data_IF_422003166358
#
_entry.id   IF_422003166358
#
_cell.length_a   1.000
_cell.length_b   1.000
_cell.length_c   1.000
_cell.angle_alpha   90.00
_cell.angle_beta   90.00
_cell.angle_gamma   90.00
#
_symmetry.space_group_name_H-M   'P 1'
#
loop_
_entity.id
_entity.type
_entity.pdbx_description
1 polymer ?
#
# COMPACT_ATOMS: atom_id res chain seq x y z
N UNK A 1 51.14 28.20 3.36
CA UNK A 1 50.80 26.72 3.51
C UNK A 1 51.33 26.19 2.62
N UNK A 2 52.74 25.27 2.13
CA UNK A 2 53.38 25.04 0.86
C UNK A 2 52.43 23.87 0.73
N UNK A 3 51.59 23.64 -0.23
CA UNK A 3 51.27 22.17 -0.87
C UNK A 3 51.91 21.64 -2.04
N UNK A 4 52.38 20.74 -1.80
CA UNK A 4 53.31 20.37 -2.47
C UNK A 4 53.26 20.39 -4.47
N UNK A 5 54.53 20.85 -4.63
CA UNK A 5 54.33 20.79 -6.19
C UNK A 5 55.22 19.10 -6.69
N UNK A 6 55.47 18.68 -5.94
CA UNK A 6 55.93 17.43 -6.43
C UNK A 6 55.17 16.21 -6.84
N UNK A 7 53.53 16.49 -6.32
CA UNK A 7 52.13 15.62 -7.07
C UNK A 7 51.95 15.79 -8.18
N UNK A 8 51.91 16.72 -9.05
CA UNK A 8 51.95 17.05 -9.93
C UNK A 8 52.42 16.94 -11.71
N UNK A 9 54.33 16.13 -11.05
CA UNK A 9 54.87 15.62 -11.99
C UNK A 9 55.07 14.31 -12.14
N UNK A 10 54.32 13.78 -11.33
CA UNK A 10 53.74 12.30 -11.26
C UNK A 10 52.80 12.11 -11.84
N UNK A 11 51.77 12.68 -12.27
CA UNK A 11 50.64 13.18 -12.51
C UNK A 11 50.53 13.06 -14.56
N UNK A 12 51.17 13.99 -14.49
CA UNK A 12 51.75 14.18 -15.51
C UNK A 12 52.44 12.70 -16.53
N UNK A 13 53.58 12.07 -15.88
CA UNK A 13 54.34 11.19 -16.33
C UNK A 13 53.43 9.78 -16.75
N UNK A 14 52.18 9.86 -15.82
CA UNK A 14 51.35 8.58 -15.71
C UNK A 14 50.64 8.26 -17.51
N UNK A 15 50.14 9.81 -17.91
CA UNK A 15 49.26 10.21 -18.86
C UNK A 15 50.32 9.92 -20.17
N UNK A 16 51.48 10.77 -19.94
CA UNK A 16 52.18 9.63 -21.16
C UNK A 16 52.76 8.54 -21.52
N UNK A 17 52.53 7.78 -20.21
CA UNK A 17 53.32 6.15 -20.63
C UNK A 17 51.82 5.55 -21.22
N UNK A 18 50.63 5.92 -20.84
CA UNK A 18 49.67 5.14 -21.56
C UNK A 18 49.36 6.09 -23.15
N UNK A 19 49.99 6.75 -23.37
CA UNK A 19 49.91 7.50 -24.57
C UNK A 19 51.18 6.97 -25.31
N UNK A 20 52.09 6.33 -25.59
CA UNK A 20 53.34 5.85 -25.85
C UNK A 20 53.39 4.17 -26.63
N UNK A 21 52.46 3.43 -25.44
CA UNK A 21 52.14 2.18 -25.74
C UNK A 21 51.33 1.77 -27.22
N UNK A 22 51.59 2.06 -28.44
CA UNK A 22 51.51 1.35 -29.70
C UNK A 22 50.69 0.21 -29.34
N UNK A 23 49.74 0.38 -29.88
CA UNK A 23 49.26 -0.62 -31.21
C UNK A 23 48.42 -0.36 -32.03
N UNK A 24 48.98 0.22 -33.47
CA UNK A 24 48.30 0.10 -34.65
C UNK A 24 48.10 -0.88 -34.93
N UNK A 25 46.64 -0.84 -36.26
CA UNK A 25 46.55 -2.74 -36.45
C UNK A 25 45.50 -3.64 -36.45
N UNK A 26 44.76 -3.51 -35.97
CA UNK A 26 43.36 -4.51 -36.70
C UNK A 26 42.07 -4.13 -35.68
N UNK A 27 41.16 -3.41 -36.58
CA UNK A 27 39.67 -3.88 -36.81
C UNK A 27 38.83 -2.61 -37.48
N UNK A 28 39.03 -2.80 -38.46
CA UNK A 28 38.16 -1.81 -39.03
C UNK A 28 36.52 -1.66 -38.20
N UNK A 29 35.87 -0.58 -37.79
CA UNK A 29 34.71 0.03 -37.58
C UNK A 29 33.58 -0.35 -37.85
N UNK A 30 33.47 -1.76 -38.28
CA UNK A 30 32.01 -2.13 -38.60
C UNK A 30 30.99 -2.03 -37.09
N UNK A 31 30.95 -0.90 -36.37
CA UNK A 31 30.50 -0.66 -35.00
C UNK A 31 29.58 0.33 -35.22
N UNK A 32 28.44 0.17 -35.65
CA UNK A 32 27.13 0.56 -35.39
C UNK A 32 26.74 -0.86 -34.38
N UNK A 33 26.89 -1.58 -34.38
CA UNK A 33 26.84 -2.90 -33.58
C UNK A 33 27.39 -2.47 -31.93
N UNK A 34 28.59 -1.61 -32.05
CA UNK A 34 28.77 -1.14 -30.74
C UNK A 34 27.94 -0.03 -30.04
N UNK A 35 27.09 0.76 -30.22
CA UNK A 35 26.52 1.85 -30.22
C UNK A 35 24.99 1.53 -29.88
N UNK A 36 24.56 0.17 -30.25
CA UNK A 36 23.80 -0.41 -30.04
C UNK A 36 23.86 -0.83 -28.51
N UNK A 37 24.55 -1.53 -27.92
CA UNK A 37 24.50 -2.49 -27.34
C UNK A 37 24.99 -1.23 -26.03
N UNK A 38 25.39 -0.36 -25.67
CA UNK A 38 25.77 0.78 -25.07
C UNK A 38 23.78 1.73 -24.52
N UNK A 39 23.22 1.99 -25.64
CA UNK A 39 21.86 2.03 -25.77
C UNK A 39 20.76 0.87 -25.06
N UNK A 40 21.52 -0.21 -25.36
CA UNK A 40 20.29 -1.25 -24.21
C UNK A 40 20.35 -1.64 -22.96
N UNK A 41 21.92 -1.11 -22.65
CA UNK A 41 22.40 -0.95 -20.93
C UNK A 41 21.83 0.28 -20.30
N UNK A 42 21.83 1.56 -20.82
CA UNK A 42 21.04 2.52 -20.39
C UNK A 42 19.39 2.16 -20.02
N UNK A 43 18.95 1.45 -21.15
CA UNK A 43 17.36 1.33 -20.91
C UNK A 43 17.26 0.63 -19.86
N UNK A 44 18.06 -0.16 -19.46
CA UNK A 44 18.07 -1.57 -18.13
C UNK A 44 17.67 -0.39 -16.83
N UNK A 45 18.25 0.50 -16.54
CA UNK A 45 18.35 0.85 -15.51
C UNK A 45 17.56 2.16 -15.02
N UNK A 46 16.52 2.40 -16.19
CA UNK A 46 15.25 3.22 -15.57
C UNK A 46 14.29 2.95 -14.96
N UNK A 47 13.70 1.72 -15.07
CA UNK A 47 12.25 1.38 -14.58
C UNK A 47 11.82 0.94 -13.52
N UNK A 48 13.17 1.14 -12.29
CA UNK A 48 12.03 1.21 -10.92
C UNK A 48 12.10 2.55 -10.47
N UNK A 49 10.90 3.40 -11.04
CA UNK A 49 10.85 4.27 -10.51
C UNK A 49 10.01 4.31 -8.97
N UNK A 50 9.97 4.35 -7.99
CA UNK A 50 8.60 4.49 -6.94
C UNK A 50 8.14 5.92 -6.64
N UNK A 51 7.20 5.68 -6.64
CA UNK A 51 6.24 6.91 -6.33
C UNK A 51 5.51 7.02 -5.17
N UNK A 52 6.03 8.20 -4.12
CA UNK A 52 5.04 8.35 -3.21
C UNK A 52 3.83 8.83 -3.21
N UNK A 53 2.42 8.46 -3.50
CA UNK A 53 1.29 8.91 -2.93
C UNK A 53 0.50 8.84 -1.95
N UNK A 54 -0.83 9.53 -1.94
CA UNK A 54 -1.27 9.49 -0.37
C UNK A 54 -2.15 8.14 -0.37
N UNK A 55 -1.98 8.23 1.08
CA UNK A 55 -3.18 7.37 1.24
C UNK A 55 -4.61 7.39 1.34
N UNK A 56 -5.13 6.63 0.04
CA UNK A 56 -6.70 5.88 0.25
C UNK A 56 -7.17 4.65 0.27
N UNK A 57 -7.84 4.40 1.23
CA UNK A 57 -7.95 2.80 1.41
C UNK A 57 -8.63 1.88 -0.03
N UNK A 58 -9.63 3.05 -0.36
CA UNK A 58 -10.50 2.57 -1.40
C UNK A 58 -9.67 2.33 -2.61
N UNK A 59 -8.36 3.49 -3.28
CA UNK A 59 -8.20 3.11 -4.21
C UNK A 59 -6.67 2.03 -4.12
N UNK A 60 -6.68 1.64 -3.02
CA UNK A 60 -5.49 1.25 -3.28
C UNK A 60 -6.24 -0.42 -2.79
N UNK A 61 -7.18 -0.64 -2.61
CA UNK A 61 -7.88 -1.89 -2.36
C UNK A 61 -8.89 -2.54 -4.18
N UNK A 62 -9.11 -1.36 -5.16
CA UNK A 62 -8.71 -1.49 -6.31
C UNK A 62 -7.63 -1.52 -7.02
N UNK A 63 -6.92 -1.31 -6.62
CA UNK A 63 -5.64 -1.39 -7.13
C UNK A 63 -5.04 -3.32 -6.81
N UNK A 64 -5.45 -3.47 -5.90
CA UNK A 64 -5.10 -4.92 -5.49
C UNK A 64 -5.84 -6.05 -6.07
N UNK A 65 -7.46 -5.64 -6.69
CA UNK A 65 -8.16 -6.34 -7.46
C UNK A 65 -7.70 -5.99 -9.23
N UNK A 66 -6.87 -5.32 -8.96
CA UNK A 66 -5.94 -5.04 -10.31
C UNK A 66 -4.73 -5.87 -10.16
N UNK A 67 -4.34 -6.67 -9.75
CA UNK A 67 -3.11 -7.42 -9.32
C UNK A 67 -1.85 -7.05 -8.64
N UNK A 68 -2.12 -5.59 -8.36
CA UNK A 68 -1.19 -4.89 -7.34
C UNK A 68 -0.80 -5.74 -6.44
N UNK A 69 0.25 -6.36 -5.38
CA UNK A 69 0.64 -6.68 -4.40
C UNK A 69 1.20 -5.56 -3.13
N UNK A 70 0.27 -5.88 -2.07
CA UNK A 70 0.28 -4.79 -1.05
C UNK A 70 1.09 -5.04 0.31
N UNK A 71 1.91 -4.47 0.51
CA UNK A 71 2.63 -4.51 1.90
C UNK A 71 2.19 -3.35 2.99
N UNK A 72 2.44 -3.87 4.22
CA UNK A 72 2.10 -3.25 5.54
C UNK A 72 3.50 -3.37 6.23
N UNK A 73 4.34 -2.54 6.05
CA UNK A 73 5.73 -2.38 6.77
C UNK A 73 6.67 -3.80 6.25
N UNK A 74 6.60 -4.29 5.01
CA UNK A 74 7.22 -5.23 4.18
C UNK A 74 6.44 -6.58 4.63
N UNK A 75 4.78 -6.46 5.22
CA UNK A 75 4.61 -7.92 5.38
C UNK A 75 3.71 -7.76 4.39
N UNK A 76 2.73 -8.69 3.48
CA UNK A 76 1.73 -8.78 2.60
C UNK A 76 0.28 -8.41 3.54
N UNK A 77 -0.57 -7.70 3.01
CA UNK A 77 -1.83 -7.29 3.86
C UNK A 77 -3.00 -7.48 2.93
N UNK A 78 -4.26 -7.75 3.19
CA UNK A 78 -5.43 -7.48 2.29
C UNK A 78 -6.30 -6.36 2.61
N UNK A 79 -5.99 -5.37 2.00
CA UNK A 79 -6.84 -4.16 2.35
C UNK A 79 -8.23 -4.42 2.39
N UNK A 80 -8.62 -5.34 1.46
CA UNK A 80 -10.28 -5.63 1.37
C UNK A 80 -10.89 -5.83 2.73
N UNK A 81 -9.98 -6.33 3.58
CA UNK A 81 -10.71 -6.75 5.16
C UNK A 81 -9.85 -6.33 5.81
N UNK A 82 -8.87 -5.40 5.96
CA UNK A 82 -7.86 -4.99 6.77
C UNK A 82 -7.88 -3.37 6.64
N UNK A 83 -8.68 -2.54 7.70
CA UNK A 83 -8.54 -1.17 7.95
C UNK A 83 -7.95 -0.57 9.14
N UNK A 84 -6.65 0.40 8.29
CA UNK A 84 -5.90 0.79 8.94
C UNK A 84 -6.02 2.42 9.14
N UNK A 85 -5.11 2.56 10.47
CA UNK A 85 -5.39 3.75 11.47
C UNK A 85 -4.73 4.82 10.45
N UNK A 86 -5.59 5.88 9.23
CA UNK A 86 -4.43 6.60 8.51
C UNK A 86 -3.24 7.75 9.30
N UNK A 87 -3.83 7.74 10.57
CA UNK A 87 -2.82 8.55 11.43
C UNK A 87 -1.59 8.43 11.48
N UNK A 88 -1.52 6.72 11.55
CA UNK A 88 -0.56 5.64 11.87
C UNK A 88 0.00 5.48 10.19
N UNK A 89 -0.21 6.36 9.69
CA UNK A 89 0.15 5.74 8.16
C UNK A 89 1.51 7.05 7.42
N UNK A 90 2.59 6.72 7.62
CA UNK A 90 3.71 7.52 7.41
C UNK A 90 3.80 7.75 6.22
N UNK A 91 4.03 7.03 4.82
CA UNK A 91 3.64 7.09 3.39
C UNK A 91 3.44 5.74 2.64
N UNK A 92 2.98 5.78 1.65
CA UNK A 92 2.41 5.43 1.02
C UNK A 92 3.75 5.07 -0.28
N UNK A 93 4.20 4.25 -0.74
CA UNK A 93 5.05 4.22 -2.16
C UNK A 93 4.62 2.97 -2.94
N UNK A 94 4.34 3.25 -4.23
CA UNK A 94 3.64 3.08 -5.29
C UNK A 94 4.84 2.65 -6.45
N UNK A 95 5.63 0.87 -6.61
CA UNK A 95 6.23 0.95 -7.90
C UNK A 95 5.26 0.28 -8.70
N UNK A 96 5.04 1.03 -10.00
CA UNK A 96 4.35 0.53 -11.11
C UNK A 96 4.90 -0.92 -11.82
N UNK A 97 6.33 -0.64 -11.85
CA UNK A 97 6.88 -1.58 -12.74
C UNK A 97 7.10 -3.22 -12.30
N UNK A 98 7.23 -3.45 -11.12
CA UNK A 98 6.35 -4.92 -10.22
C UNK A 98 5.31 -4.85 -9.61
N UNK A 99 4.44 -3.91 -10.05
CA UNK A 99 3.10 -3.75 -9.05
C UNK A 99 3.03 -3.90 -7.89
N UNK A 100 3.84 -3.13 -7.11
CA UNK A 100 3.95 -3.67 -5.42
C UNK A 100 3.69 -1.97 -5.04
N UNK A 101 2.83 -2.08 -3.78
CA UNK A 101 2.09 -1.09 -2.98
C UNK A 101 3.33 -0.86 -1.42
N UNK A 102 3.49 -0.23 -1.12
CA UNK A 102 4.07 -0.74 0.44
C UNK A 102 3.80 0.56 1.21
N UNK A 103 2.99 -0.18 2.18
CA UNK A 103 2.97 1.36 3.04
C UNK A 103 3.06 1.59 4.81
N UNK A 104 3.90 1.95 4.62
CA UNK A 104 4.98 2.36 5.82
C UNK A 104 3.92 3.10 7.23
N UNK A 105 4.25 2.14 8.30
CA UNK A 105 3.52 3.00 9.46
C UNK A 105 4.48 3.87 10.22
N UNK A 106 4.37 5.00 11.30
CA UNK A 106 4.47 5.49 11.90
C UNK A 106 5.05 4.64 12.98
N UNK A 107 3.82 4.02 13.52
CA UNK A 107 4.10 3.00 14.73
C UNK A 107 3.89 1.79 14.34
N UNK A 108 5.08 1.20 14.33
CA UNK A 108 4.76 -0.49 13.68
C UNK A 108 4.24 -1.43 14.57
N UNK A 109 4.05 -1.10 16.17
CA UNK A 109 3.99 -2.20 17.21
C UNK A 109 2.18 -1.79 17.22
N UNK A 110 1.51 -0.79 16.55
CA UNK A 110 0.31 -0.59 16.86
C UNK A 110 -0.69 -2.16 16.43
N UNK A 111 -1.19 -2.95 17.11
CA UNK A 111 -2.31 -3.90 17.22
C UNK A 111 -3.24 -3.67 15.82
N UNK A 112 -3.66 -4.84 15.92
CA UNK A 112 -4.82 -5.10 14.89
C UNK A 112 -5.73 -5.84 16.15
N UNK A 113 -7.13 -5.68 16.25
CA UNK A 113 -8.07 -6.03 16.99
C UNK A 113 -9.13 -6.93 15.24
N UNK A 114 -9.70 -7.92 15.95
CA UNK A 114 -10.55 -8.79 14.63
C UNK A 114 -12.32 -8.12 15.03
N UNK A 115 -12.66 -8.63 13.95
CA UNK A 115 -14.06 -8.07 14.61
C UNK A 115 -14.92 -9.07 15.73
N UNK A 116 -14.46 -10.53 15.64
CA UNK A 116 -15.49 -11.12 17.01
C UNK A 116 -14.39 -10.47 18.25
N UNK A 117 -13.56 -9.93 18.42
CA UNK A 117 -13.01 -9.77 19.59
C UNK A 117 -13.09 -8.31 20.06
N UNK A 118 -13.63 -6.85 18.90
CA UNK A 118 -14.32 -6.03 18.62
C UNK A 118 -15.54 -6.11 19.75
N UNK A 119 -16.65 -7.33 19.06
CA UNK A 119 -18.20 -7.41 19.37
C UNK A 119 -17.89 -8.10 20.89
N UNK A 120 -17.06 -8.59 20.99
CA UNK A 120 -16.84 -9.24 22.85
C UNK A 120 -16.47 -7.72 23.45
N UNK A 121 -15.59 -6.86 23.48
CA UNK A 121 -14.98 -5.95 23.87
C UNK A 121 -16.29 -4.70 23.99
N UNK A 122 -17.18 -4.78 22.84
CA UNK A 122 -18.70 -3.79 22.90
C UNK A 122 -19.58 -4.88 23.84
N UNK A 123 -19.60 -5.83 24.28
CA UNK A 123 -20.89 -6.83 24.91
C UNK A 123 -22.16 -6.74 24.15
N UNK A 124 -21.38 -7.21 22.86
CA UNK A 124 -22.22 -7.56 21.41
C UNK A 124 -22.76 -8.86 21.29
N UNK A 125 -23.87 -9.47 21.00
CA UNK A 125 -24.24 -11.02 20.47
C UNK A 125 -23.55 -10.75 19.03
N UNK A 126 -22.35 -12.06 18.85
CA UNK A 126 -22.10 -12.36 17.56
C UNK A 126 -22.52 -12.66 16.80
N UNK A 127 -23.99 -12.88 16.71
CA UNK A 127 -25.08 -12.90 15.71
C UNK A 127 -25.76 -11.48 15.32
N UNK A 128 -25.20 -11.51 14.13
CA UNK A 128 -25.32 -9.78 13.80
C UNK A 128 -25.92 -10.25 12.17
N UNK A 129 -26.87 -9.78 11.81
CA UNK A 129 -27.10 -10.51 10.03
C UNK A 129 -26.62 -9.36 9.23
N UNK A 130 -26.10 -8.13 9.74
CA UNK A 130 -25.82 -7.11 8.55
C UNK A 130 -24.83 -6.35 8.98
N UNK A 131 -23.46 -6.49 8.36
CA UNK A 131 -22.51 -5.87 8.70
C UNK A 131 -22.24 -4.81 7.64
N UNK A 132 -22.08 -3.60 7.79
CA UNK A 132 -21.63 -2.30 6.87
C UNK A 132 -20.43 -1.93 7.49
N UNK A 133 -19.68 -2.11 6.18
CA UNK A 133 -18.19 -0.98 6.67
C UNK A 133 -18.02 0.22 5.53
N UNK A 134 -17.95 1.55 5.88
CA UNK A 134 -17.87 2.20 5.07
C UNK A 134 -19.12 2.86 4.37
N UNK A 135 -20.35 2.64 4.29
CA UNK A 135 -21.39 2.18 3.53
C UNK A 135 -21.34 0.81 2.63
N UNK A 136 -20.38 -0.09 2.95
CA UNK A 136 -20.24 -0.81 1.65
C UNK A 136 -20.68 -2.25 3.23
N UNK A 137 -21.47 -3.23 2.36
CA UNK A 137 -22.05 -4.01 3.05
C UNK A 137 -21.00 -5.72 2.59
N UNK A 138 -21.00 -6.16 4.00
CA UNK A 138 -19.80 -7.12 4.01
C UNK A 138 -20.47 -8.51 3.59
N UNK A 139 -19.87 -9.36 2.96
CA UNK A 139 -20.48 -10.72 2.70
C UNK A 139 -20.18 -11.40 3.85
N UNK A 140 -20.96 -12.36 4.69
CA UNK A 140 -20.84 -13.55 5.26
C UNK A 140 -19.55 -14.18 5.56
N UNK A 141 -19.11 -14.62 3.81
CA UNK A 141 -17.92 -15.62 3.83
C UNK A 141 -16.50 -14.87 4.01
N UNK A 142 -16.52 -13.22 4.17
CA UNK A 142 -15.61 -12.10 4.47
C UNK A 142 -15.73 -11.91 5.57
N UNK A 143 -16.31 -11.99 6.93
CA UNK A 143 -16.67 -11.50 7.63
C UNK A 143 -15.67 -12.08 9.15
N UNK A 144 -15.39 -13.32 8.72
CA UNK A 144 -14.03 -13.39 9.80
C UNK A 144 -13.03 -12.79 9.60
N UNK A 145 -12.70 -12.68 8.27
CA UNK A 145 -11.18 -11.63 7.71
C UNK A 145 -11.01 -10.38 8.40
N UNK A 146 -12.50 -9.51 8.50
CA UNK A 146 -12.66 -8.68 9.08
C UNK A 146 -11.46 -8.25 10.54
N UNK A 147 -10.43 -7.52 10.46
CA UNK A 147 -9.74 -6.55 11.44
C UNK A 147 -9.55 -5.02 11.12
N UNK A 148 -9.33 -4.56 12.17
CA UNK A 148 -9.36 -3.13 12.60
C UNK A 148 -7.72 -2.88 13.12
N UNK A 149 -7.31 -1.78 12.21
CA UNK A 149 -5.82 -1.46 13.32
C UNK A 149 -6.59 -0.56 14.53
N UNK A 150 -6.19 -1.02 15.61
CA UNK A 150 -6.60 0.19 16.53
C UNK A 150 -6.09 2.08 15.94
N UNK A 151 -7.07 2.28 16.49
CA UNK A 151 -7.37 3.26 16.43
C UNK A 151 -8.04 4.14 14.82
N UNK A 152 -8.13 3.00 14.10
CA UNK A 152 -8.76 3.02 12.65
C UNK A 152 -10.08 3.20 12.49
N UNK A 153 -11.09 3.00 13.63
CA UNK A 153 -12.75 2.95 14.25
C UNK A 153 -13.10 4.31 14.58
N UNK A 154 -13.65 5.10 13.80
CA UNK A 154 -14.62 6.16 14.24
C UNK A 154 -15.80 6.23 14.61
N UNK A 155 -16.60 5.21 13.97
CA UNK A 155 -18.14 5.17 14.70
C UNK A 155 -18.22 3.62 14.44
N UNK A 156 -19.09 3.40 15.70
CA UNK A 156 -19.85 1.88 15.69
C UNK A 156 -21.49 1.66 16.12
N UNK A 157 -21.95 1.27 15.42
CA UNK A 157 -23.16 0.94 15.95
C UNK A 157 -23.91 0.16 15.81
N UNK A 158 -24.70 -0.33 16.68
CA UNK A 158 -25.69 -1.81 16.16
C UNK A 158 -26.93 -1.44 16.45
N UNK A 159 -27.68 -1.27 15.00
CA UNK A 159 -29.02 -0.99 14.68
C UNK A 159 -29.71 -1.68 14.74
N UNK A 160 -31.43 -1.61 15.20
CA UNK A 160 -32.05 -3.31 15.55
C UNK A 160 -33.35 -2.44 15.46
N UNK A 161 -34.44 -3.50 14.98
CA UNK A 161 -36.02 -3.18 15.08
C UNK A 161 -36.19 -1.87 15.67
N UNK A 162 -36.01 -1.63 16.99
CA UNK A 162 -36.41 -0.99 18.02
C UNK A 162 -35.83 0.55 17.59
N UNK A 163 -34.81 1.05 16.98
CA UNK A 163 -34.25 1.99 16.13
C UNK A 163 -35.05 2.12 14.91
N UNK A 164 -36.10 1.63 14.57
CA UNK A 164 -36.98 2.05 13.30
C UNK A 164 -38.16 2.15 13.90
N UNK A 165 -38.99 1.59 14.63
CA UNK A 165 -39.86 1.70 15.09
C UNK A 165 -41.05 2.69 15.61
N UNK A 166 -42.14 3.12 14.87
CA UNK A 166 -42.70 4.25 14.86
C UNK A 166 -42.32 5.12 13.78
N UNK A 167 -41.48 5.15 13.24
CA UNK A 167 -40.61 5.84 12.09
C UNK A 167 -41.20 5.38 10.77
N UNK A 168 -41.47 6.59 9.58
CA UNK A 168 -41.97 6.58 8.29
C UNK A 168 -41.69 5.04 7.58
N UNK A 169 -40.64 4.56 7.77
CA UNK A 169 -39.64 3.13 7.60
C UNK A 169 -40.10 1.85 8.04
N UNK A 170 -40.93 1.94 9.30
CA UNK A 170 -40.92 0.97 9.98
C UNK A 170 -42.47 0.07 9.35
N UNK A 171 -42.98 0.52 8.57
CA UNK A 171 -44.12 -0.05 7.92
C UNK A 171 -43.47 -1.02 6.50
N UNK A 172 -42.21 -0.53 5.82
CA UNK A 172 -41.13 -1.34 5.05
C UNK A 172 -41.32 -2.74 5.39
N UNK A 173 -41.60 -3.44 4.70
CA UNK A 173 -41.51 -5.15 4.53
C UNK A 173 -39.43 -5.07 4.81
N UNK A 174 -38.72 -4.30 3.54
CA UNK A 174 -37.35 -4.40 3.77
C UNK A 174 -36.55 -4.11 5.36
N UNK A 175 -37.40 -3.55 6.40
CA UNK A 175 -36.78 -3.05 7.65
C UNK A 175 -37.57 -4.20 8.38
N UNK A 176 -38.22 -4.95 8.56
CA UNK A 176 -38.88 -5.25 9.13
C UNK A 176 -38.66 -7.14 8.92
N UNK A 177 -38.28 -7.05 8.06
CA UNK A 177 -37.94 -9.09 7.77
C UNK A 177 -36.31 -8.53 7.48
N UNK A 178 -35.76 -7.89 7.03
CA UNK A 178 -34.31 -7.51 6.85
C UNK A 178 -33.30 -7.60 7.94
N UNK A 179 -34.27 -6.06 8.98
CA UNK A 179 -32.96 -6.29 10.13
C UNK A 179 -33.36 -7.37 11.64
N UNK A 180 -33.26 -8.90 11.16
CA UNK A 180 -33.52 -9.07 12.12
C UNK A 180 -33.18 -9.09 13.64
N UNK A 181 -31.99 -9.71 13.40
CA UNK A 181 -31.02 -9.95 14.68
C UNK A 181 -30.26 -8.44 14.64
N UNK A 182 -30.07 -7.89 13.84
CA UNK A 182 -29.88 -6.26 13.80
C UNK A 182 -28.74 -6.33 12.87
N UNK A 183 -28.26 -4.65 12.12
CA UNK A 183 -27.40 -4.17 11.15
C UNK A 183 -25.99 -3.36 12.15
N UNK A 184 -24.90 -3.84 11.99
CA UNK A 184 -23.81 -3.65 12.17
C UNK A 184 -23.21 -2.50 11.51
N UNK A 185 -23.11 -1.36 11.98
CA UNK A 185 -22.54 0.17 11.17
C UNK A 185 -21.23 0.62 11.96
N UNK A 186 -19.80 0.73 11.06
CA UNK A 186 -19.02 0.61 11.72
C UNK A 186 -18.13 1.55 10.30
N UNK A 187 -18.08 2.48 10.83
CA UNK A 187 -17.16 3.65 10.09
C UNK A 187 -16.04 3.79 10.27
N UNK A 188 -14.65 4.04 9.31
CA UNK A 188 -13.50 4.13 9.50
C UNK A 188 -12.90 5.67 9.59
N UNK A 189 -11.73 5.81 10.07
CA UNK A 189 -11.22 7.39 9.67
C UNK A 189 -10.70 7.54 8.78
N UNK A 190 -10.04 6.42 7.43
CA UNK A 190 -10.27 6.62 6.51
C UNK A 190 -11.88 5.95 5.59
N UNK A 191 -12.54 7.87 5.31
CA UNK A 191 -13.35 7.67 4.73
C UNK A 191 -12.99 7.20 3.39
N UNK A 192 -14.53 6.41 2.62
CA UNK A 192 -14.44 5.93 0.90
C UNK A 192 -14.37 7.54 -0.13
#
# INVERSE_FOLDING_TARGET
MVLDKRLNEKFLMYFEVLRSQKYKSYFSPKSDEMKKIIIVFIGMFMSCSTNKIDFSQFELSELQQKGYSITLDTKPIDLSNTYLDIKNILSVNQNKSIKVIEIVRKNKNNSFISLDDLLIQKNLSPKIDYLVINNIQINDSEISKVKFENGSIKYFRLLTHKDYQGKEFDDLPQVKERIGNGMLIINTISPL
#
